data_IF_403835252458
#
_entry.id   IF_403835252458
#
_cell.length_a   1.000
_cell.length_b   1.000
_cell.length_c   1.000
_cell.angle_alpha   90.00
_cell.angle_beta   90.00
_cell.angle_gamma   90.00
#
_symmetry.space_group_name_H-M   'P 1'
#
loop_
_entity.id
_entity.type
_entity.pdbx_description
1 polymer ?
#
# COMPACT_ATOMS: atom_id res chain seq x y z
N UNK A 1 -38.94 -18.27 1.90
CA UNK A 1 -37.37 -17.71 1.90
C UNK A 1 -37.98 -17.30 0.24
N UNK A 2 -38.13 -16.04 -0.52
CA UNK A 2 -37.97 -15.92 -2.16
C UNK A 2 -36.24 -15.39 -1.98
N UNK A 3 -35.65 -16.15 -2.79
CA UNK A 3 -34.53 -16.21 -3.47
C UNK A 3 -34.26 -15.01 -4.42
N UNK A 4 -34.18 -13.49 -4.24
CA UNK A 4 -34.12 -12.56 -4.80
C UNK A 4 -32.92 -12.93 -5.67
N UNK A 5 -33.32 -13.09 -7.03
CA UNK A 5 -32.19 -13.48 -8.11
C UNK A 5 -31.90 -12.11 -8.16
N UNK A 6 -30.29 -11.98 -7.64
CA UNK A 6 -29.86 -10.62 -8.12
C UNK A 6 -29.06 -10.98 -10.01
N UNK A 7 -29.95 -10.68 -10.83
CA UNK A 7 -29.62 -10.99 -12.19
C UNK A 7 -28.41 -10.08 -12.48
N UNK A 8 -26.91 -10.69 -11.86
CA UNK A 8 -25.65 -9.55 -12.00
C UNK A 8 -25.67 -9.75 -13.62
N UNK A 9 -26.46 -8.49 -14.28
CA UNK A 9 -25.65 -8.41 -15.95
C UNK A 9 -24.72 -7.67 -15.64
N UNK A 10 -23.60 -8.12 -16.36
CA UNK A 10 -22.42 -8.32 -16.71
C UNK A 10 -21.59 -7.20 -15.87
N UNK A 11 -20.82 -7.79 -14.70
CA UNK A 11 -19.84 -7.33 -13.91
C UNK A 11 -18.83 -6.51 -14.11
N UNK A 12 -20.06 -5.08 -14.28
CA UNK A 12 -19.12 -3.84 -14.78
C UNK A 12 -19.68 -3.07 -13.02
N UNK A 13 -18.19 -2.86 -12.58
CA UNK A 13 -18.63 -2.12 -11.36
C UNK A 13 -19.62 -1.29 -11.46
N UNK A 14 -20.36 -1.18 -10.94
CA UNK A 14 -21.82 0.44 -10.82
C UNK A 14 -21.16 1.09 -9.57
N UNK A 15 -20.00 1.55 -10.11
CA UNK A 15 -19.51 3.04 -9.59
C UNK A 15 -20.91 3.99 -10.22
N UNK A 16 -21.23 4.32 -8.68
CA UNK A 16 -22.46 5.59 -9.03
C UNK A 16 -21.90 6.61 -9.12
N UNK A 17 -22.09 7.46 -10.47
CA UNK A 17 -20.73 8.44 -10.26
C UNK A 17 -19.46 8.37 -10.29
N UNK A 18 -18.74 7.34 -10.95
CA UNK A 18 -17.54 6.32 -11.04
C UNK A 18 -16.80 6.00 -9.30
N UNK A 19 -17.22 6.76 -8.54
CA UNK A 19 -16.36 6.58 -6.72
C UNK A 19 -16.51 5.25 -6.71
N UNK A 20 -15.82 4.47 -5.53
CA UNK A 20 -16.00 3.55 -4.48
C UNK A 20 -16.96 4.05 -3.74
N UNK A 21 -18.15 2.29 -3.49
CA UNK A 21 -18.87 2.33 -1.86
C UNK A 21 -18.47 1.74 -1.30
N UNK A 22 -18.50 1.63 0.17
CA UNK A 22 -18.80 0.58 1.28
C UNK A 22 -20.32 0.38 1.44
N UNK A 23 -20.44 -1.20 1.75
CA UNK A 23 -21.78 -1.41 2.56
C UNK A 23 -20.69 -2.40 3.54
N UNK A 24 -21.50 -2.73 4.81
CA UNK A 24 -21.02 -3.40 5.62
C UNK A 24 -21.82 -4.35 6.41
N UNK A 25 -21.81 -5.44 6.85
CA UNK A 25 -23.02 -6.06 7.79
C UNK A 25 -22.69 -6.63 8.72
N UNK A 26 -23.38 -6.44 10.27
CA UNK A 26 -23.14 -6.94 11.25
C UNK A 26 -23.50 -7.71 11.47
N UNK A 27 -24.61 -8.71 10.87
CA UNK A 27 -25.51 -9.78 11.51
C UNK A 27 -25.03 -10.88 10.27
N UNK A 28 -23.89 -11.22 10.07
CA UNK A 28 -23.89 -11.68 9.09
C UNK A 28 -24.39 -12.15 7.65
N UNK A 29 -23.99 -10.82 7.31
CA UNK A 29 -24.95 -10.86 5.97
C UNK A 29 -25.95 -10.65 5.60
N UNK A 30 -27.03 -10.39 6.88
CA UNK A 30 -28.69 -11.02 6.56
C UNK A 30 -29.14 -9.27 6.64
N UNK A 31 -28.13 -8.12 6.69
CA UNK A 31 -28.83 -7.00 6.43
C UNK A 31 -27.89 -6.39 6.15
N UNK A 32 -27.83 -5.26 4.83
CA UNK A 32 -26.53 -4.59 4.72
C UNK A 32 -26.94 -3.12 4.27
N UNK A 33 -25.50 -2.10 5.33
CA UNK A 33 -25.87 -0.97 6.38
C UNK A 33 -24.49 -0.02 5.05
N UNK A 34 -24.90 1.03 4.83
CA UNK A 34 -26.40 1.49 4.71
C UNK A 34 -27.44 0.75 3.92
N UNK A 35 -28.57 1.10 3.50
CA UNK A 35 -29.29 0.17 2.74
C UNK A 35 -28.86 0.84 1.50
N UNK A 36 -29.01 0.30 0.25
CA UNK A 36 -28.58 0.47 -1.19
C UNK A 36 -29.32 1.62 -1.73
N UNK A 37 -29.98 2.82 -1.31
CA UNK A 37 -30.30 3.90 -1.35
C UNK A 37 -29.89 5.01 -0.64
N UNK A 38 -28.44 4.54 0.04
CA UNK A 38 -28.03 5.39 0.98
C UNK A 38 -26.44 4.95 0.91
N UNK A 39 -25.76 5.21 -0.57
CA UNK A 39 -24.57 4.84 -0.91
C UNK A 39 -23.38 5.87 -0.44
N UNK A 40 -22.49 5.71 1.10
CA UNK A 40 -21.75 6.54 1.57
C UNK A 40 -20.66 6.55 0.48
N UNK A 41 -20.91 7.51 -0.06
CA UNK A 41 -19.01 8.17 -1.52
C UNK A 41 -18.13 8.04 0.25
N UNK A 42 -16.95 7.27 -0.45
CA UNK A 42 -15.75 7.53 0.24
C UNK A 42 -15.02 8.84 0.38
N UNK A 43 -15.64 10.00 -0.80
CA UNK A 43 -15.33 11.15 -1.04
C UNK A 43 -16.43 11.93 -0.89
N UNK A 44 -16.08 12.91 -0.07
CA UNK A 44 -17.58 14.15 0.06
C UNK A 44 -17.72 14.35 -1.24
N UNK A 45 -19.00 14.90 -1.44
CA UNK A 45 -19.97 15.40 -2.66
C UNK A 45 -18.72 16.37 -3.26
N UNK A 46 -19.04 16.94 -4.36
CA UNK A 46 -18.22 17.59 -5.07
C UNK A 46 -16.58 17.71 -5.15
N UNK A 47 -16.02 16.93 -4.42
CA UNK A 47 -14.68 16.97 -4.72
C UNK A 47 -14.12 16.65 -6.17
N UNK A 48 -13.18 17.12 -6.28
CA UNK A 48 -12.42 17.13 -7.51
C UNK A 48 -12.28 15.98 -8.37
N UNK A 49 -12.29 15.11 -7.15
CA UNK A 49 -11.67 13.46 -7.33
C UNK A 49 -12.28 12.81 -8.38
N UNK A 50 -12.17 12.64 -10.05
CA UNK A 50 -12.48 12.30 -11.09
C UNK A 50 -12.44 11.09 -10.94
N UNK A 51 -13.12 9.94 -10.63
CA UNK A 51 -13.31 8.78 -11.13
C UNK A 51 -13.49 8.75 -12.79
N UNK A 52 -12.37 7.99 -13.31
CA UNK A 52 -12.28 8.24 -14.67
C UNK A 52 -13.13 7.20 -15.59
N UNK A 53 -13.35 8.07 -17.00
CA UNK A 53 -13.93 7.14 -17.72
C UNK A 53 -13.10 6.39 -18.32
N UNK A 54 -13.75 5.35 -19.42
CA UNK A 54 -12.78 4.35 -20.24
C UNK A 54 -11.75 4.72 -20.67
N UNK A 55 -10.91 4.23 -20.76
CA UNK A 55 -9.57 4.70 -21.77
C UNK A 55 -8.70 5.71 -20.97
N UNK A 56 -8.77 6.41 -19.80
CA UNK A 56 -8.12 7.16 -19.25
C UNK A 56 -6.51 6.91 -18.58
N UNK A 57 -6.62 5.73 -17.93
CA UNK A 57 -5.30 5.11 -17.53
C UNK A 57 -4.95 4.78 -18.68
N UNK A 58 -3.51 4.86 -18.77
CA UNK A 58 -3.15 3.99 -20.03
C UNK A 58 -3.64 2.24 -20.21
N UNK A 59 -3.41 1.88 -20.70
CA UNK A 59 -3.28 0.37 -20.98
C UNK A 59 -4.96 -0.50 -20.25
N UNK A 60 -5.80 0.20 -20.93
CA UNK A 60 -7.47 -0.30 -20.44
C UNK A 60 -7.39 -0.83 -19.64
N UNK A 61 -6.45 -0.51 -18.31
CA UNK A 61 -7.19 -0.36 -16.66
C UNK A 61 -8.46 0.09 -16.56
N UNK A 62 -9.49 -0.63 -17.17
CA UNK A 62 -11.24 -0.06 -16.51
C UNK A 62 -11.15 -0.07 -15.27
N UNK A 63 -11.27 1.27 -14.97
CA UNK A 63 -11.30 1.48 -13.16
C UNK A 63 -12.64 0.84 -12.59
N UNK A 64 -13.87 0.56 -13.78
CA UNK A 64 -14.98 0.15 -13.25
C UNK A 64 -14.54 -1.54 -13.14
N UNK A 65 -13.72 -1.99 -13.82
CA UNK A 65 -13.22 -3.93 -13.30
C UNK A 65 -11.74 -3.90 -12.41
N UNK A 66 -11.70 -2.95 -11.78
CA UNK A 66 -10.89 -3.16 -10.46
C UNK A 66 -11.03 -2.72 -9.14
N UNK A 67 -11.36 -3.21 -8.21
CA UNK A 67 -12.17 -3.43 -6.78
C UNK A 67 -10.92 -2.67 -6.12
N UNK A 68 -11.99 -1.74 -5.25
CA UNK A 68 -10.90 -1.09 -4.42
C UNK A 68 -10.25 -2.37 -2.83
N UNK A 69 -9.36 -2.13 -2.25
CA UNK A 69 -9.14 -2.65 -1.39
C UNK A 69 -9.59 -2.41 -0.05
N UNK A 70 -9.58 -2.94 1.16
CA UNK A 70 -10.22 -2.48 2.44
C UNK A 70 -9.51 -3.35 3.50
N UNK A 71 -9.36 -3.05 4.27
CA UNK A 71 -8.70 -3.20 5.57
C UNK A 71 -9.53 -2.99 7.12
N UNK A 72 -9.27 -3.73 8.30
CA UNK A 72 -9.72 -2.99 9.28
C UNK A 72 -8.30 -3.38 10.52
N UNK A 73 -8.20 -1.75 10.98
CA UNK A 73 -7.10 -1.92 12.17
C UNK A 73 -8.38 -2.42 13.35
N UNK A 74 -7.85 -3.59 13.53
CA UNK A 74 -8.36 -4.31 14.78
C UNK A 74 -8.00 -3.74 16.27
N UNK A 75 -7.05 -3.00 16.44
CA UNK A 75 -7.17 -1.87 17.45
C UNK A 75 -8.18 -0.74 18.08
N UNK A 76 -8.49 -0.68 16.92
CA UNK A 76 -9.86 0.78 17.10
C UNK A 76 -10.85 0.74 16.00
N UNK A 77 -11.08 -0.50 15.39
CA UNK A 77 -12.15 -0.67 14.58
C UNK A 77 -12.14 0.42 13.51
N UNK A 78 -11.03 1.13 13.07
CA UNK A 78 -11.07 1.55 11.91
C UNK A 78 -11.04 0.82 10.66
N UNK A 79 -12.11 0.98 9.75
CA UNK A 79 -11.81 0.65 8.18
C UNK A 79 -11.02 1.82 6.81
N UNK A 80 -10.12 1.09 6.68
CA UNK A 80 -9.68 1.86 5.79
C UNK A 80 -10.04 1.20 3.98
N UNK A 81 -9.92 1.91 2.96
CA UNK A 81 -10.45 1.69 1.69
C UNK A 81 -9.28 1.92 0.96
N UNK A 82 -8.73 2.08 0.20
CA UNK A 82 -7.46 1.97 -0.82
C UNK A 82 -8.09 1.55 -2.40
N UNK A 83 -8.54 2.61 -2.82
CA UNK A 83 -8.41 3.25 -4.19
C UNK A 83 -7.65 4.14 -5.03
N UNK A 84 -8.15 4.07 -6.61
CA UNK A 84 -7.11 5.03 -7.30
C UNK A 84 -7.98 5.62 -8.19
N UNK A 85 -7.60 6.96 -8.05
CA UNK A 85 -8.47 7.87 -8.96
C UNK A 85 -7.85 9.13 -9.31
N UNK A 86 -8.12 10.05 -10.05
CA UNK A 86 -7.87 11.26 -10.53
C UNK A 86 -7.76 12.59 -9.47
N UNK A 87 -6.87 13.07 -9.36
CA UNK A 87 -7.17 14.31 -8.65
C UNK A 87 -7.86 15.37 -8.89
N UNK A 88 -8.22 15.41 -10.60
CA UNK A 88 -9.03 16.19 -11.24
C UNK A 88 -9.44 15.90 -12.38
N UNK A 89 -10.20 15.78 -13.44
CA UNK A 89 -10.50 15.31 -15.00
C UNK A 89 -9.61 15.73 -15.96
N UNK A 90 -8.69 16.42 -15.55
CA UNK A 90 -7.85 17.18 -16.39
C UNK A 90 -6.35 16.32 -16.27
N UNK A 91 -6.44 15.91 -14.99
CA UNK A 91 -5.07 15.20 -14.68
C UNK A 91 -4.85 13.89 -15.05
N UNK A 92 -3.98 13.18 -16.19
CA UNK A 92 -3.98 12.10 -17.04
C UNK A 92 -3.29 11.03 -15.73
N UNK A 93 -2.26 11.31 -14.53
CA UNK A 93 -2.12 10.29 -13.53
C UNK A 93 -3.25 9.91 -12.56
N UNK A 94 -3.17 8.17 -12.74
CA UNK A 94 -3.41 7.72 -11.26
C UNK A 94 -2.82 8.15 -10.11
N UNK A 95 -3.24 8.18 -8.42
CA UNK A 95 -2.70 8.50 -7.74
C UNK A 95 -3.69 7.48 -6.89
N UNK A 96 -2.90 6.45 -5.57
CA UNK A 96 -3.98 5.92 -4.79
C UNK A 96 -4.32 6.97 -3.26
N UNK A 97 -5.36 6.58 -3.02
CA UNK A 97 -5.97 7.34 -2.31
C UNK A 97 -6.84 6.06 -0.95
N UNK A 98 -6.28 6.81 0.05
CA UNK A 98 -7.06 6.16 1.53
C UNK A 98 -7.49 6.50 2.07
N UNK A 99 -9.40 5.91 1.90
CA UNK A 99 -9.93 6.26 3.26
C UNK A 99 -10.13 5.70 4.12
N UNK A 100 -10.27 6.80 5.34
CA UNK A 100 -10.67 5.79 7.01
C UNK A 100 -11.81 6.54 7.46
N UNK A 101 -12.26 5.41 8.10
CA UNK A 101 -13.65 5.43 8.76
C UNK A 101 -13.48 5.23 10.08
N UNK A 102 -13.63 6.42 10.75
CA UNK A 102 -13.84 5.97 12.31
C UNK A 102 -14.57 5.29 13.21
N UNK A 103 -15.56 5.09 12.43
CA UNK A 103 -17.19 4.31 12.77
C UNK A 103 -17.22 3.11 12.05
N UNK A 104 -16.69 1.98 12.28
CA UNK A 104 -16.65 0.76 11.37
C UNK A 104 -17.68 0.53 9.94
N UNK A 105 -17.11 1.25 9.35
CA UNK A 105 -17.57 1.92 7.78
C UNK A 105 -18.86 2.59 7.59
N UNK A 106 -19.15 3.28 9.09
CA UNK A 106 -20.94 4.19 8.71
C UNK A 106 -20.24 4.96 7.58
N UNK A 107 -19.06 5.84 7.92
CA UNK A 107 -18.88 7.45 7.50
C UNK A 107 -17.42 7.41 6.79
N UNK A 108 -17.26 8.04 5.81
CA UNK A 108 -15.95 8.65 5.37
C UNK A 108 -15.10 9.71 5.44
N UNK A 109 -15.04 10.47 6.19
CA UNK A 109 -15.09 12.15 6.72
C UNK A 109 -13.62 12.13 4.86
N UNK A 110 -13.88 13.54 4.74
CA UNK A 110 -12.85 13.93 3.75
C UNK A 110 -12.10 14.76 4.30
N UNK A 111 -11.43 14.96 5.14
CA UNK A 111 -10.71 15.57 5.98
C UNK A 111 -9.32 14.86 5.59
N UNK A 112 -8.10 16.05 5.89
CA UNK A 112 -6.74 15.94 5.86
C UNK A 112 -6.37 14.44 7.09
N UNK A 113 -7.33 14.15 8.34
CA UNK A 113 -6.66 13.14 8.61
C UNK A 113 -7.45 11.72 8.58
N UNK A 114 -8.75 11.97 7.74
CA UNK A 114 -9.32 10.46 7.13
C UNK A 114 -9.29 10.23 5.80
N UNK A 115 -8.35 10.76 5.13
CA UNK A 115 -8.18 11.17 3.55
C UNK A 115 -6.82 11.56 3.16
N UNK A 116 -6.05 10.50 2.79
CA UNK A 116 -4.62 10.75 2.60
C UNK A 116 -4.55 9.99 0.66
N UNK A 117 -4.42 11.13 -0.06
CA UNK A 117 -3.64 10.87 -1.25
C UNK A 117 -2.42 10.46 -1.81
N UNK A 118 -1.60 9.42 -1.78
CA UNK A 118 -0.30 9.23 -2.32
C UNK A 118 -0.08 9.89 -3.32
N UNK A 119 0.71 10.98 -3.19
CA UNK A 119 1.19 11.50 -4.34
C UNK A 119 2.56 11.04 -4.88
N UNK A 120 2.74 11.86 -6.07
CA UNK A 120 4.24 11.33 -7.31
C UNK A 120 5.21 11.98 -6.11
N UNK A 121 5.25 13.26 -5.35
CA UNK A 121 5.73 14.05 -4.57
C UNK A 121 6.17 13.33 -3.22
N UNK A 122 5.15 12.52 -2.90
CA UNK A 122 4.90 11.31 -1.32
C UNK A 122 6.08 10.70 -1.78
N UNK A 123 5.87 9.57 -2.94
CA UNK A 123 6.57 8.69 -3.67
C UNK A 123 8.07 8.67 -3.82
N UNK A 124 7.82 9.89 -4.56
CA UNK A 124 9.53 9.81 -5.07
C UNK A 124 9.97 11.19 -4.75
N UNK A 125 9.23 12.22 -4.20
CA UNK A 125 10.26 13.30 -3.37
C UNK A 125 10.57 14.34 -5.04
N UNK A 126 10.04 13.73 -6.02
CA UNK A 126 9.66 14.80 -7.07
C UNK A 126 8.29 15.27 -7.21
N UNK A 127 7.91 16.60 -7.68
CA UNK A 127 6.98 16.58 -8.08
C UNK A 127 6.07 16.06 -9.42
N UNK A 128 4.95 15.47 -10.18
CA UNK A 128 4.78 14.97 -10.92
C UNK A 128 4.91 16.12 -12.17
N UNK A 129 5.39 15.97 -13.03
CA UNK A 129 5.11 16.83 -14.79
C UNK A 129 3.86 17.17 -15.56
N UNK A 130 3.09 16.43 -14.39
CA UNK A 130 1.74 16.55 -15.00
C UNK A 130 1.24 15.47 -15.63
N UNK A 131 2.30 14.36 -16.25
CA UNK A 131 2.25 13.39 -16.19
C UNK A 131 2.82 12.42 -16.02
N UNK A 132 2.75 12.58 -14.35
CA UNK A 132 3.36 11.70 -13.36
C UNK A 132 3.22 10.27 -13.62
N UNK A 133 3.80 9.15 -12.88
CA UNK A 133 3.25 8.06 -12.79
C UNK A 133 1.77 7.57 -12.41
N UNK A 134 1.39 6.64 -12.90
CA UNK A 134 0.41 5.85 -12.30
C UNK A 134 0.67 4.76 -11.13
N UNK A 135 -0.28 5.15 -10.26
CA UNK A 135 -0.42 4.41 -9.34
C UNK A 135 -1.65 3.45 -9.28
N UNK A 136 -2.01 1.84 -9.19
CA UNK A 136 -2.92 1.56 -9.44
C UNK A 136 -3.23 -0.02 -8.87
N UNK A 137 -4.21 -0.61 -8.35
CA UNK A 137 -4.44 -1.46 -7.55
C UNK A 137 -3.90 -2.14 -6.74
N UNK A 138 -3.78 -0.96 -6.03
CA UNK A 138 -3.81 -1.11 -4.02
C UNK A 138 -4.39 -2.65 -3.50
N UNK A 139 -3.45 -3.28 -2.65
CA UNK A 139 -3.67 -4.08 -2.07
C UNK A 139 -3.09 -3.24 -0.48
N UNK A 140 -4.13 -3.61 0.60
CA UNK A 140 -3.90 -2.63 1.90
C UNK A 140 -3.93 -3.93 2.88
N UNK A 141 -3.29 -3.57 4.27
CA UNK A 141 -3.54 -4.47 5.18
C UNK A 141 -3.48 -2.97 6.68
N UNK A 142 -3.39 -3.29 7.46
CA UNK A 142 -3.34 -2.90 8.81
C UNK A 142 -2.28 -3.64 9.64
N UNK A 143 -1.01 -3.30 10.03
CA UNK A 143 -0.35 -4.33 10.76
C UNK A 143 -0.81 -3.73 12.44
N UNK A 144 -0.30 -4.09 13.32
CA UNK A 144 -0.64 -4.01 14.40
C UNK A 144 0.21 -3.36 15.53
N UNK A 145 0.93 -2.62 14.76
CA UNK A 145 1.19 -0.84 15.13
C UNK A 145 0.41 0.06 14.81
N UNK A 146 -0.43 -0.07 14.11
CA UNK A 146 -1.36 0.87 12.93
C UNK A 146 -0.83 1.51 11.68
N UNK A 147 0.17 1.13 11.49
CA UNK A 147 0.54 1.25 10.06
C UNK A 147 -0.25 0.62 9.37
N UNK A 148 -0.25 1.68 7.96
CA UNK A 148 -1.34 1.46 6.92
C UNK A 148 -0.02 0.99 5.48
N UNK A 149 -0.30 -0.29 5.42
CA UNK A 149 0.48 -1.30 4.22
C UNK A 149 -0.17 -1.09 2.96
N UNK A 150 0.49 -1.26 2.27
CA UNK A 150 0.45 -1.27 0.31
C UNK A 150 0.92 -1.96 -0.36
N UNK A 151 0.35 -2.43 -1.24
CA UNK A 151 1.12 -3.36 -2.39
C UNK A 151 0.59 -2.77 -3.49
N UNK A 152 1.03 -2.08 -4.50
CA UNK A 152 0.26 -1.68 -5.70
C UNK A 152 1.38 -1.50 -6.63
N UNK A 153 0.87 -1.46 -8.77
CA UNK A 153 1.73 -1.43 -9.42
C UNK A 153 1.76 0.03 -9.53
N UNK A 154 3.20 0.65 -10.07
CA UNK A 154 3.87 1.79 -10.19
C UNK A 154 4.73 2.12 -11.83
N UNK A 155 4.18 2.78 -12.79
CA UNK A 155 4.83 2.81 -13.74
C UNK A 155 6.12 3.82 -13.89
N UNK A 156 6.63 4.81 -12.39
CA UNK A 156 7.54 5.72 -12.72
C UNK A 156 9.07 5.31 -13.41
N UNK A 157 9.13 3.91 -13.46
CA UNK A 157 10.60 3.62 -14.37
C UNK A 157 10.18 3.45 -15.42
N UNK A 158 8.48 3.72 -16.23
CA UNK A 158 8.63 3.58 -17.54
C UNK A 158 9.89 4.09 -18.23
N UNK A 159 10.37 3.63 -19.32
CA UNK A 159 11.48 4.74 -20.31
C UNK A 159 10.23 5.11 -21.24
N UNK A 160 8.78 4.87 -21.65
CA UNK A 160 7.79 5.43 -22.51
C UNK A 160 7.08 5.77 -22.20
N UNK A 161 7.04 6.81 -21.15
CA UNK A 161 5.84 7.89 -20.75
C UNK A 161 4.84 8.51 -22.17
N UNK A 162 4.54 7.66 -23.17
CA UNK A 162 3.48 8.05 -24.19
C UNK A 162 2.59 7.03 -23.82
N UNK A 163 3.15 6.18 -23.78
CA UNK A 163 2.00 5.25 -22.76
C UNK A 163 1.37 4.39 -23.69
N UNK A 164 2.39 3.59 -24.41
CA UNK A 164 2.66 2.86 -25.84
C UNK A 164 3.16 1.40 -24.93
N UNK A 165 4.10 1.21 -24.33
CA UNK A 165 4.48 -0.18 -23.76
C UNK A 165 4.92 0.53 -22.58
N UNK A 166 3.93 0.00 -21.48
CA UNK A 166 4.25 0.35 -20.40
C UNK A 166 5.06 -0.66 -19.17
N UNK A 167 6.18 -0.21 -18.90
CA UNK A 167 6.69 -1.15 -18.05
C UNK A 167 6.64 -0.33 -16.29
N UNK A 168 6.16 -1.53 -15.85
CA UNK A 168 5.79 -1.65 -14.34
C UNK A 168 6.60 -2.28 -13.60
N UNK A 169 6.49 -1.87 -11.78
CA UNK A 169 6.84 -2.36 -11.24
C UNK A 169 5.43 -2.35 -10.01
N UNK A 170 6.02 -3.66 -9.08
CA UNK A 170 5.41 -3.75 -7.59
C UNK A 170 6.08 -2.82 -6.80
N UNK A 171 5.29 -2.16 -6.10
CA UNK A 171 5.84 -1.28 -4.68
C UNK A 171 5.14 -1.89 -3.35
N UNK A 172 5.71 -1.80 -2.35
CA UNK A 172 5.71 -1.62 -1.02
C UNK A 172 5.50 -0.49 -0.80
N UNK A 173 4.82 0.25 0.19
CA UNK A 173 4.61 1.21 1.23
C UNK A 173 3.92 0.98 2.48
N UNK A 174 4.73 1.49 3.51
CA UNK A 174 4.32 1.78 4.66
C UNK A 174 3.69 3.44 4.86
N UNK A 175 2.38 3.53 5.54
CA UNK A 175 2.47 4.96 5.89
C UNK A 175 2.10 4.59 7.65
N UNK A 176 3.47 5.25 8.69
CA UNK A 176 3.12 5.59 9.81
C UNK A 176 2.58 6.81 10.56
N UNK A 177 1.81 6.73 11.14
CA UNK A 177 1.31 8.03 12.00
C UNK A 177 0.29 8.70 10.85
N UNK A 178 -0.64 8.09 10.42
CA UNK A 178 -1.62 7.77 9.36
C UNK A 178 -2.85 9.23 9.24
N UNK A 179 -2.70 10.04 8.40
CA UNK A 179 -3.74 11.10 8.75
C UNK A 179 -3.62 12.39 10.07
N UNK A 180 -2.01 11.77 10.14
CA UNK A 180 -1.34 13.25 11.24
C UNK A 180 -0.30 13.99 10.63
N UNK A 181 -0.06 14.94 11.41
CA UNK A 181 0.72 16.28 10.90
C UNK A 181 2.18 15.72 10.96
N UNK A 182 2.44 14.36 11.88
CA UNK A 182 3.82 13.39 11.39
C UNK A 182 3.63 12.50 10.96
N UNK A 183 3.11 12.24 10.08
CA UNK A 183 2.85 10.96 9.19
C UNK A 183 4.26 10.39 8.00
N UNK A 184 4.43 9.61 8.93
CA UNK A 184 5.81 8.93 7.52
C UNK A 184 5.68 8.12 6.66
N UNK A 185 6.35 8.06 5.78
CA UNK A 185 6.15 7.04 4.54
C UNK A 185 7.61 6.47 3.97
N UNK A 186 7.41 4.94 4.34
CA UNK A 186 8.58 4.65 3.73
C UNK A 186 7.98 3.33 2.41
N UNK A 187 9.00 3.66 1.43
CA UNK A 187 8.29 2.48 0.54
C UNK A 187 9.56 1.70 -0.21
N UNK A 188 9.90 0.88 -1.27
CA UNK A 188 10.72 0.29 -1.97
C UNK A 188 9.85 -0.57 -2.97
N UNK A 189 10.62 -1.10 -3.86
CA UNK A 189 10.23 -1.67 -4.72
C UNK A 189 10.56 -3.33 -4.77
N UNK A 190 9.70 -3.96 -5.17
CA UNK A 190 9.48 -5.61 -4.95
C UNK A 190 10.06 -6.42 -6.08
N UNK A 191 9.72 -5.62 -7.27
CA UNK A 191 10.16 -6.31 -8.58
C UNK A 191 11.76 -6.20 -8.75
N UNK A 192 12.32 -6.97 -9.33
CA UNK A 192 14.13 -6.81 -9.48
C UNK A 192 13.81 -6.15 -10.87
N UNK A 193 13.44 -6.02 -11.86
CA UNK A 193 12.74 -5.09 -13.07
C UNK A 193 11.57 -4.88 -13.31
N UNK A 194 11.40 -3.83 -14.13
CA UNK A 194 10.31 -3.41 -14.74
C UNK A 194 9.86 -4.27 -15.72
N UNK A 195 8.19 -4.87 -15.24
CA UNK A 195 7.52 -5.90 -16.32
C UNK A 195 6.75 -5.38 -17.35
N UNK A 196 6.38 -5.87 -18.65
CA UNK A 196 5.34 -5.19 -19.58
C UNK A 196 3.84 -6.48 -19.21
N UNK A 197 2.71 -5.43 -18.12
CA UNK A 197 1.86 -6.45 -18.12
C UNK A 197 1.03 -8.12 -19.21
N UNK A 198 1.41 -7.70 -20.20
CA UNK A 198 1.31 -8.59 -21.51
C UNK A 198 1.19 -7.73 -22.72
N UNK A 199 1.29 -8.28 -23.72
CA UNK A 199 1.57 -7.46 -25.02
C UNK A 199 0.19 -7.99 -25.87
N UNK A 200 -0.82 -8.51 -24.83
CA UNK A 200 -1.67 -8.84 -25.83
C UNK A 200 -3.32 -8.62 -25.44
N UNK A 201 -3.39 -7.52 -24.50
CA UNK A 201 -4.59 -7.38 -23.99
C UNK A 201 -5.06 -8.15 -22.57
N UNK A 202 -4.59 -8.98 -22.43
CA UNK A 202 -4.92 -9.07 -20.86
C UNK A 202 -4.46 -8.24 -19.72
N UNK A 203 -5.33 -7.97 -19.18
CA UNK A 203 -6.19 -7.39 -17.74
C UNK A 203 -5.12 -7.71 -17.03
N UNK A 204 -4.35 -6.81 -16.17
CA UNK A 204 -3.52 -6.77 -14.92
C UNK A 204 -3.87 -7.36 -13.83
N UNK A 205 -5.66 -7.57 -13.58
CA UNK A 205 -5.98 -7.75 -12.61
C UNK A 205 -6.00 -7.17 -10.91
N UNK A 206 -6.74 -7.25 -10.36
CA UNK A 206 -6.22 -7.42 -9.06
C UNK A 206 -5.95 -8.69 -8.10
N UNK A 207 -4.04 -8.93 -9.09
CA UNK A 207 -3.97 -10.07 -8.61
C UNK A 207 -2.97 -9.78 -7.27
N UNK A 208 -2.88 -8.46 -6.30
CA UNK A 208 -2.42 -8.22 -5.31
C UNK A 208 -3.23 -8.32 -3.87
N UNK A 209 -1.99 -9.14 -3.04
CA UNK A 209 -2.89 -9.47 -2.02
C UNK A 209 -1.82 -8.78 -1.04
N UNK A 210 -2.33 -8.50 0.26
CA UNK A 210 -1.49 -7.84 1.41
C UNK A 210 -1.82 -8.64 2.45
N UNK A 211 -1.03 -9.72 3.19
CA UNK A 211 -1.77 -9.86 4.59
C UNK A 211 -0.79 -9.16 5.71
N UNK A 212 -1.07 -9.57 6.76
CA UNK A 212 -0.84 -9.06 7.89
C UNK A 212 -0.72 -10.08 9.37
N UNK A 213 0.13 -10.46 9.63
CA UNK A 213 -0.26 -11.19 11.03
C UNK A 213 0.62 -10.40 11.87
N UNK A 214 -0.19 -11.07 13.43
CA UNK A 214 0.33 -10.52 14.74
C UNK A 214 1.60 -10.94 14.97
N UNK A 215 2.55 -9.78 15.76
CA UNK A 215 3.85 -10.06 16.21
C UNK A 215 3.86 -11.20 16.98
N UNK A 216 5.48 -12.14 17.09
CA UNK A 216 4.97 -13.04 18.03
C UNK A 216 5.61 -12.24 19.87
N UNK A 217 5.31 -13.31 21.09
CA UNK A 217 5.69 -13.18 21.93
C UNK A 217 6.97 -12.72 22.12
N UNK A 218 7.97 -13.21 21.51
CA UNK A 218 9.57 -13.23 21.40
C UNK A 218 10.09 -12.38 20.57
N UNK A 219 9.16 -12.08 19.40
CA UNK A 219 9.76 -10.98 18.59
C UNK A 219 8.53 -9.54 17.94
N UNK A 220 9.17 -8.76 18.41
CA UNK A 220 8.60 -6.86 18.18
C UNK A 220 7.98 -6.89 16.77
N UNK A 221 8.28 -7.72 16.05
CA UNK A 221 8.16 -7.17 14.73
C UNK A 221 7.15 -7.75 14.25
N UNK A 222 6.47 -7.41 13.55
CA UNK A 222 5.05 -7.63 12.20
C UNK A 222 5.28 -8.30 10.96
N UNK A 223 5.10 -9.29 10.71
CA UNK A 223 5.33 -9.74 9.57
C UNK A 223 4.27 -9.39 8.41
N UNK A 224 4.64 -8.76 7.40
CA UNK A 224 3.54 -8.95 6.33
C UNK A 224 4.24 -9.51 4.89
N UNK A 225 3.10 -9.72 4.71
CA UNK A 225 3.37 -10.81 3.07
C UNK A 225 2.75 -10.50 2.01
N UNK A 226 3.36 -9.37 0.91
CA UNK A 226 2.67 -9.40 -0.24
C UNK A 226 2.91 -10.37 -1.45
N UNK A 227 1.58 -10.32 -2.07
CA UNK A 227 1.83 -11.30 -2.88
C UNK A 227 1.31 -10.27 -4.32
N UNK A 228 1.99 -10.69 -5.77
CA UNK A 228 2.12 -10.25 -6.42
C UNK A 228 2.33 -11.18 -8.23
N UNK A 229 1.86 -10.83 -9.04
CA UNK A 229 1.80 -11.58 -10.67
C UNK A 229 2.83 -10.61 -11.15
N UNK A 230 3.76 -11.16 -11.87
CA UNK A 230 4.35 -10.39 -12.93
C UNK A 230 4.62 -11.68 -13.78
N UNK A 231 4.41 -11.37 -15.20
CA UNK A 231 4.50 -11.77 -16.59
C UNK A 231 5.76 -12.00 -16.74
N UNK A 232 6.30 -13.09 -16.57
CA UNK A 232 7.61 -13.10 -17.44
C UNK A 232 7.41 -14.20 -19.18
N UNK A 233 7.66 -13.28 -20.37
CA UNK A 233 7.07 -14.04 -21.33
C UNK A 233 5.46 -13.95 -21.38
N UNK A 234 5.97 -15.79 -21.64
CA UNK A 234 3.81 -15.70 -21.70
C UNK A 234 3.67 -16.75 -20.24
N UNK A 235 4.69 -16.94 -19.54
CA UNK A 235 4.19 -17.53 -18.16
C UNK A 235 4.20 -15.89 -16.74
N UNK A 236 2.97 -16.71 -16.13
CA UNK A 236 2.55 -15.89 -15.20
C UNK A 236 3.30 -16.51 -13.92
N UNK A 237 4.03 -15.56 -13.17
CA UNK A 237 4.82 -16.41 -12.06
C UNK A 237 3.58 -15.55 -10.61
N UNK A 238 3.47 -16.41 -9.88
CA UNK A 238 3.37 -15.86 -8.47
C UNK A 238 4.72 -15.20 -7.37
N UNK A 239 4.45 -14.32 -6.89
CA UNK A 239 5.80 -14.25 -5.37
C UNK A 239 5.21 -13.26 -4.67
N UNK A 240 5.55 -14.02 -3.82
CA UNK A 240 5.67 -13.83 -2.40
C UNK A 240 6.77 -13.20 -1.31
N UNK A 241 6.68 -12.00 -0.72
CA UNK A 241 7.80 -11.65 0.04
C UNK A 241 7.53 -11.84 1.36
N UNK A 242 8.70 -11.43 2.67
CA UNK A 242 8.04 -11.23 3.67
C UNK A 242 8.62 -10.39 4.33
N UNK A 243 7.89 -9.11 4.77
CA UNK A 243 8.64 -7.88 5.01
C UNK A 243 8.37 -7.96 6.60
N UNK A 244 9.62 -7.37 7.42
CA UNK A 244 9.44 -7.40 8.69
C UNK A 244 9.18 -6.05 8.88
N UNK A 245 8.28 -5.15 10.18
CA UNK A 245 8.19 -3.97 10.34
C UNK A 245 8.10 -4.20 11.69
N UNK A 246 8.97 -2.55 12.40
CA UNK A 246 9.12 -2.51 13.73
C UNK A 246 7.87 -1.67 14.27
N UNK A 247 7.21 -2.24 15.76
CA UNK A 247 6.26 -0.99 15.88
C UNK A 247 7.02 0.57 16.19
N UNK A 248 6.47 1.14 16.30
CA UNK A 248 7.78 2.58 16.64
C UNK A 248 8.18 3.42 15.65
N UNK A 249 8.13 2.91 14.52
CA UNK A 249 8.20 3.82 12.76
C UNK A 249 9.36 4.03 12.31
N UNK A 250 9.92 3.26 12.84
CA UNK A 250 11.31 2.53 11.85
C UNK A 250 11.70 1.80 10.64
N UNK A 251 11.83 1.74 9.64
CA UNK A 251 11.99 0.62 8.73
C UNK A 251 13.03 -0.26 9.08
N UNK A 252 13.04 -1.43 8.62
CA UNK A 252 13.87 -2.64 9.32
C UNK A 252 15.20 -1.98 8.25
N UNK A 253 15.06 -1.31 7.13
CA UNK A 253 16.01 -0.92 6.45
C UNK A 253 17.04 0.11 7.39
N UNK A 254 16.53 0.96 7.55
CA UNK A 254 16.34 2.23 8.92
C UNK A 254 17.32 1.21 9.90
N UNK A 255 17.02 0.37 10.76
CA UNK A 255 17.78 -0.11 11.68
C UNK A 255 19.07 -1.05 11.52
N UNK A 256 19.20 -1.74 9.65
CA UNK A 256 20.35 -2.13 9.30
C UNK A 256 21.48 -1.17 8.87
N UNK A 257 21.03 -0.54 7.98
CA UNK A 257 21.41 0.90 7.71
C UNK A 257 22.22 2.24 8.63
N UNK A 258 22.65 1.65 9.48
CA UNK A 258 23.38 2.53 10.74
C UNK A 258 24.20 3.51 10.49
N UNK A 259 25.00 3.68 9.30
CA UNK A 259 25.12 4.97 8.93
C UNK A 259 24.68 5.87 8.37
N UNK A 260 23.23 5.49 7.84
CA UNK A 260 22.53 6.12 7.18
C UNK A 260 22.61 6.72 5.61
N UNK A 261 23.65 5.89 4.82
CA UNK A 261 23.92 6.08 3.34
C UNK A 261 23.26 5.33 2.77
N UNK A 262 21.90 4.84 3.00
CA UNK A 262 20.89 4.55 2.24
C UNK A 262 21.12 3.10 1.67
N UNK A 263 22.65 2.62 1.92
CA UNK A 263 22.65 1.43 1.88
C UNK A 263 23.32 0.39 3.00
N UNK A 264 22.23 -0.77 2.90
CA UNK A 264 22.53 -2.15 3.93
C UNK A 264 24.29 -2.56 3.48
N UNK A 265 25.01 -2.57 4.03
CA UNK A 265 26.39 -3.29 3.44
C UNK A 265 27.30 -3.43 4.89
N UNK A 266 28.52 -3.91 4.53
CA UNK A 266 29.43 -4.27 5.78
C UNK A 266 29.62 -3.18 6.03
N UNK A 267 29.60 -1.39 5.99
CA UNK A 267 29.99 -0.35 5.93
C UNK A 267 29.55 -0.34 8.15
N UNK A 268 28.01 -0.68 7.39
CA UNK A 268 26.90 -0.88 8.72
C UNK A 268 27.29 -2.00 10.05
N UNK A 269 27.61 -2.62 9.81
CA UNK A 269 28.26 -3.91 10.45
C UNK A 269 29.23 -3.33 11.52
N UNK A 270 30.21 -2.27 10.97
CA UNK A 270 31.38 -1.68 11.61
C UNK A 270 30.58 -0.36 12.27
N UNK A 271 29.92 0.01 11.85
CA UNK A 271 29.13 1.58 12.19
C UNK A 271 28.72 1.34 13.57
N UNK A 272 27.94 -0.22 13.78
CA UNK A 272 26.84 -1.41 14.82
C UNK A 272 27.69 -1.71 15.43
N UNK A 273 28.85 -2.18 15.24
CA UNK A 273 29.90 -2.80 16.43
C UNK A 273 30.09 -1.47 16.58
N UNK A 274 30.77 -0.60 16.48
CA UNK A 274 31.51 1.00 16.86
C UNK A 274 30.16 1.42 18.63
N UNK A 275 29.35 1.46 17.34
CA UNK A 275 28.05 2.19 18.61
C UNK A 275 27.62 1.45 19.51
N UNK A 276 27.69 0.10 19.22
CA UNK A 276 27.24 -0.75 20.29
C UNK A 276 28.44 -1.26 21.53
N UNK A 277 29.80 -1.16 21.11
CA UNK A 277 30.62 -0.93 22.11
C UNK A 277 30.53 0.27 22.76
N UNK A 278 30.62 1.36 22.47
CA UNK A 278 30.24 3.03 23.10
C UNK A 278 29.24 2.77 23.73
N UNK A 279 28.06 1.89 23.95
CA UNK A 279 26.20 2.36 24.25
C UNK A 279 25.84 3.48 23.66
N UNK A 280 25.81 3.60 22.45
CA UNK A 280 25.51 4.56 21.33
C UNK A 280 23.82 4.66 21.01
N UNK A 281 23.06 5.51 21.48
CA UNK A 281 21.56 5.08 20.57
C UNK A 281 21.18 4.61 19.29
N UNK A 282 22.45 5.10 18.72
CA UNK A 282 22.56 4.53 17.54
C UNK A 282 22.66 2.94 17.06
N UNK A 283 22.89 2.56 18.18
CA UNK A 283 23.03 0.61 18.67
C UNK A 283 21.86 0.38 19.59
N UNK A 284 20.76 0.93 20.02
CA UNK A 284 19.67 0.63 20.31
C UNK A 284 18.40 0.54 19.74
N UNK A 285 17.87 -0.69 18.90
CA UNK A 285 17.60 -1.04 17.95
C UNK A 285 16.06 -1.80 18.14
N UNK A 286 15.62 -1.62 19.61
CA UNK A 286 14.57 -2.17 20.23
C UNK A 286 13.87 -0.77 20.12
N UNK A 287 14.59 -0.22 20.56
CA UNK A 287 14.17 1.59 21.29
C UNK A 287 13.72 0.94 22.99
N UNK A 288 14.55 0.75 23.21
CA UNK A 288 14.14 0.34 25.36
C UNK A 288 15.21 1.20 25.87
N UNK A 289 15.69 2.16 25.42
CA UNK A 289 16.59 3.06 26.06
C UNK A 289 18.28 2.09 26.26
N UNK A 290 18.41 0.40 26.45
CA UNK A 290 19.69 0.06 26.75
C UNK A 290 20.14 -0.68 25.61
N UNK A 291 21.16 -0.17 25.50
CA UNK A 291 22.25 -1.22 24.28
C UNK A 291 22.58 -2.32 25.16
N UNK A 292 21.74 -3.81 24.43
CA UNK A 292 22.23 -4.86 25.22
C UNK A 292 22.26 -6.13 24.04
N UNK A 293 22.46 -7.55 24.47
CA UNK A 293 22.56 -8.26 23.48
C UNK A 293 21.95 -8.67 22.52
N UNK A 294 20.39 -8.11 23.00
CA UNK A 294 19.04 -8.49 22.03
C UNK A 294 18.83 -7.07 21.01
N UNK A 295 19.45 -5.88 20.98
CA UNK A 295 19.82 -5.22 19.74
C UNK A 295 21.17 -6.10 18.58
N UNK A 296 22.10 -6.51 19.23
CA UNK A 296 22.71 -7.14 18.64
C UNK A 296 22.11 -8.71 17.96
N UNK A 297 21.39 -9.26 18.32
CA UNK A 297 20.13 -10.21 17.73
C UNK A 297 19.11 -9.25 16.85
N UNK A 298 18.69 -8.41 17.10
CA UNK A 298 18.13 -7.76 16.00
C UNK A 298 18.64 -7.35 14.66
N UNK A 299 19.86 -6.43 15.35
CA UNK A 299 21.10 -6.13 13.93
C UNK A 299 21.60 -7.28 12.82
N UNK A 300 21.80 -8.32 14.11
CA UNK A 300 22.20 -9.42 13.16
C UNK A 300 21.01 -10.01 12.34
N UNK A 301 19.60 -10.25 12.71
CA UNK A 301 18.63 -11.11 11.83
C UNK A 301 18.50 -10.13 10.46
N UNK A 302 18.29 -8.35 11.03
CA UNK A 302 17.94 -7.96 9.86
C UNK A 302 19.07 -7.37 9.15
N UNK A 303 20.26 -7.25 9.19
CA UNK A 303 21.11 -7.22 8.31
C UNK A 303 21.43 -8.35 7.77
N UNK A 304 21.12 -9.78 8.22
CA UNK A 304 21.18 -10.94 7.15
C UNK A 304 20.05 -10.96 6.55
N UNK A 305 18.22 -10.56 7.00
CA UNK A 305 17.74 -10.28 5.94
C UNK A 305 17.96 -9.19 4.70
N UNK A 306 18.38 -8.10 5.08
CA UNK A 306 18.96 -7.24 4.11
C UNK A 306 20.28 -7.50 2.68
N UNK A 307 21.30 -8.50 3.47
CA UNK A 307 22.66 -8.82 3.02
C UNK A 307 21.82 -9.98 2.27
N UNK A 308 21.15 -10.58 2.23
CA UNK A 308 20.65 -11.94 1.41
C UNK A 308 19.57 -11.09 0.09
N UNK A 309 19.15 -10.13 0.23
CA UNK A 309 18.88 -8.93 -0.54
C UNK A 309 17.32 -9.94 -1.21
N UNK A 310 16.66 -8.71 -1.71
CA UNK A 310 15.57 -10.05 -2.95
C UNK A 310 15.84 -10.93 -4.09
#
# INVERSE_FOLDING_TARGET
>A
MTHDHFEVNECQGLYNGGLPWVVYSNDGGLTWLPDSSEHPSLVAEGSAISPSQDADTPFWIDRNKCAPAIAVDRATDNVYVAFYARSSPSQSNADIYISRSPNEGESFPSDTANLVQLTDLMLTGVPGDGVGPDQVMPSIAIDDCGGVNLVFYDNRHDPDRGDQNPYYDVYFVRISNYGTGNQSIQQFRLTPRSFLPTQQGAFLGDYHHLASAPPTPTVPMVPLYPTYITPDGLNRSCYMHRIQVVCGGESLLALSDVDRDGVVQEKDVHAFEEAYQLGDCAADLDGDDEVSEFDAQIFTEVYSAAADGP
#
